data_IF_020528386769
#
_entry.id   IF_020528386769
#
_cell.length_a   1.000
_cell.length_b   1.000
_cell.length_c   1.000
_cell.angle_alpha   90.00
_cell.angle_beta   90.00
_cell.angle_gamma   90.00
#
_symmetry.space_group_name_H-M   'P 1'
#
loop_
_entity.id
_entity.type
_entity.pdbx_description
1 polymer ?
#
# COMPACT_ATOMS: atom_id res chain seq x y z
N UNK A 1 7.52 12.66 -7.69
CA UNK A 1 9.23 12.72 -8.27
C UNK A 1 8.68 12.47 -10.12
N UNK A 2 9.26 13.05 -11.08
CA UNK A 2 8.38 12.87 -12.06
C UNK A 2 9.66 12.00 -12.92
N UNK A 3 10.63 11.76 -12.19
CA UNK A 3 11.64 11.40 -12.34
C UNK A 3 12.39 9.52 -12.13
N UNK A 4 11.31 9.15 -10.85
CA UNK A 4 11.89 7.80 -10.20
C UNK A 4 10.23 7.08 -10.51
N UNK A 5 10.53 6.24 -11.50
CA UNK A 5 9.46 5.37 -12.01
C UNK A 5 9.85 4.62 -10.74
N UNK A 6 10.50 4.18 -10.42
CA UNK A 6 10.53 2.93 -9.40
C UNK A 6 9.60 3.21 -7.83
N UNK A 7 10.03 4.71 -8.28
CA UNK A 7 8.76 5.13 -6.37
C UNK A 7 7.82 4.45 -6.09
N UNK A 8 7.02 4.02 -6.79
CA UNK A 8 5.64 3.13 -6.54
C UNK A 8 5.72 1.90 -5.41
N UNK A 9 7.49 1.50 -6.09
CA UNK A 9 7.51 0.25 -5.31
C UNK A 9 8.59 0.36 -4.69
N UNK A 10 8.68 0.93 -3.88
CA UNK A 10 9.57 1.54 -2.73
C UNK A 10 8.63 1.34 -1.26
N UNK A 11 9.14 0.72 -0.20
CA UNK A 11 8.29 0.66 0.74
C UNK A 11 8.20 2.23 1.59
N UNK A 12 7.01 2.34 1.69
CA UNK A 12 6.17 3.45 2.52
C UNK A 12 7.07 4.06 3.43
N UNK A 13 8.03 3.44 4.72
CA UNK A 13 9.01 4.33 5.41
C UNK A 13 10.45 4.66 4.33
N UNK A 14 10.88 3.85 3.64
CA UNK A 14 11.73 4.31 2.64
C UNK A 14 11.23 5.19 2.06
N UNK A 15 10.16 5.33 1.55
CA UNK A 15 9.71 6.23 0.52
C UNK A 15 9.33 7.85 0.94
N UNK A 16 8.88 7.93 2.58
CA UNK A 16 9.13 8.96 3.15
C UNK A 16 10.38 9.28 3.61
N UNK A 17 11.29 8.80 3.88
CA UNK A 17 12.83 9.33 4.34
C UNK A 17 13.37 10.01 2.80
N UNK A 18 13.42 9.30 1.70
CA UNK A 18 13.47 9.35 0.00
C UNK A 18 13.19 10.78 0.04
N UNK A 19 11.92 11.31 0.15
CA UNK A 19 10.94 12.66 0.10
C UNK A 19 11.17 13.76 1.04
N UNK A 20 11.43 13.22 2.03
CA UNK A 20 12.17 14.56 3.02
C UNK A 20 13.75 14.37 3.05
N UNK A 21 14.51 14.21 2.66
CA UNK A 21 15.94 14.22 1.81
C UNK A 21 15.29 15.00 0.56
N UNK A 22 15.02 14.45 -0.62
CA UNK A 22 14.33 15.51 -1.55
C UNK A 22 14.08 16.79 -1.72
N UNK A 23 13.18 16.54 -0.56
CA UNK A 23 12.71 18.04 -0.15
C UNK A 23 13.87 19.34 0.31
N UNK A 24 14.61 18.41 1.45
CA UNK A 24 15.97 19.07 2.07
C UNK A 24 16.94 19.38 1.04
N UNK A 25 17.18 18.64 0.20
CA UNK A 25 17.94 18.72 -0.91
C UNK A 25 18.28 19.33 -2.37
N UNK A 26 16.66 19.05 -2.54
CA UNK A 26 16.04 19.10 -4.21
C UNK A 26 15.40 19.41 -4.73
N UNK A 27 14.63 20.81 -3.86
CA UNK A 27 13.49 21.68 -3.90
C UNK A 27 12.62 21.75 -5.57
N UNK A 28 14.06 21.24 -6.78
CA UNK A 28 13.31 21.69 -7.96
C UNK A 28 12.68 20.28 -8.58
N UNK A 29 12.71 19.45 -7.93
CA UNK A 29 12.63 18.09 -7.90
C UNK A 29 11.23 18.00 -7.95
N UNK A 30 10.63 18.35 -7.32
CA UNK A 30 9.51 18.14 -6.29
C UNK A 30 8.52 19.43 -6.44
N UNK A 31 8.68 20.35 -7.50
CA UNK A 31 8.12 21.71 -7.98
C UNK A 31 7.85 22.61 -6.81
N UNK A 32 8.87 22.91 -5.36
CA UNK A 32 8.97 23.62 -4.33
C UNK A 32 7.97 23.36 -3.79
N UNK A 33 7.25 21.66 -3.89
CA UNK A 33 5.76 21.80 -2.54
C UNK A 33 6.44 21.51 -1.33
N UNK A 34 6.35 22.30 0.04
CA UNK A 34 6.50 22.25 1.24
C UNK A 34 5.76 20.78 1.46
N UNK A 35 4.68 20.63 0.82
CA UNK A 35 4.13 19.00 0.68
C UNK A 35 4.16 18.35 -0.14
N UNK A 36 5.10 17.76 -0.47
CA UNK A 36 4.39 17.20 -1.46
C UNK A 36 3.35 15.51 -1.32
N UNK A 37 2.80 15.57 -2.36
CA UNK A 37 1.52 14.24 -2.37
C UNK A 37 2.12 13.33 -1.63
N UNK A 38 2.10 12.83 -0.69
CA UNK A 38 2.21 11.72 0.32
C UNK A 38 0.77 11.13 0.33
N UNK A 39 1.46 9.71 0.35
CA UNK A 39 0.21 8.86 0.29
C UNK A 39 -0.50 9.17 1.49
N UNK A 40 -1.10 9.76 2.06
CA UNK A 40 -1.78 10.06 3.41
C UNK A 40 -2.43 9.18 3.94
N UNK A 41 -2.18 7.58 3.51
CA UNK A 41 -2.45 6.70 4.16
C UNK A 41 -1.96 5.54 3.79
N UNK A 42 -1.60 4.34 4.48
CA UNK A 42 -1.09 2.99 4.44
C UNK A 42 -1.53 2.32 4.44
N UNK A 43 -2.19 1.05 3.66
CA UNK A 43 -3.28 0.35 4.16
C UNK A 43 -3.37 -0.09 5.40
N UNK A 44 -1.74 -0.72 6.31
CA UNK A 44 -1.78 -0.24 7.51
C UNK A 44 -2.39 0.66 8.55
N UNK A 45 -1.99 1.93 8.42
CA UNK A 45 -2.21 3.07 9.00
C UNK A 45 -4.07 3.25 8.79
N UNK A 46 -4.37 3.03 7.40
CA UNK A 46 -5.87 3.29 7.18
C UNK A 46 -6.55 1.76 8.39
N UNK A 47 -6.26 1.20 7.96
CA UNK A 47 -6.76 -0.50 9.24
C UNK A 47 -6.95 0.25 10.37
N UNK A 48 -6.12 0.81 10.64
CA UNK A 48 -6.27 1.12 12.60
C UNK A 48 -7.07 2.44 12.69
N UNK A 49 -7.02 3.57 11.70
CA UNK A 49 -7.61 4.11 12.01
C UNK A 49 -9.12 3.94 11.88
N UNK A 50 -9.71 2.71 11.04
CA UNK A 50 -10.87 2.23 11.46
C UNK A 50 -11.12 1.78 12.41
N UNK A 51 -10.14 1.02 12.57
CA UNK A 51 -10.52 0.37 13.70
C UNK A 51 -10.87 1.20 15.13
N UNK A 52 -10.19 2.19 15.63
CA UNK A 52 -10.35 3.89 16.07
C UNK A 52 -11.65 3.75 15.91
N UNK A 53 -11.91 4.19 14.82
CA UNK A 53 -13.53 4.61 14.51
C UNK A 53 -14.67 4.07 14.61
N UNK A 54 -14.56 2.40 15.30
CA UNK A 54 -15.56 1.57 15.35
C UNK A 54 -15.58 0.37 14.51
N UNK A 55 -14.82 0.59 13.14
CA UNK A 55 -15.12 -0.39 12.66
C UNK A 55 -14.88 -1.70 12.69
N UNK A 56 -15.19 -2.54 13.02
CA UNK A 56 -14.91 -4.36 13.68
C UNK A 56 -14.41 -5.25 12.79
N UNK A 57 -14.42 -5.14 11.04
CA UNK A 57 -13.36 -5.89 10.25
C UNK A 57 -13.71 -4.85 9.68
N UNK A 58 -12.08 -5.22 8.98
CA UNK A 58 -11.37 -4.73 7.78
C UNK A 58 -11.21 -6.16 7.03
N UNK A 59 -11.64 -5.92 5.40
CA UNK A 59 -10.75 -6.84 4.37
C UNK A 59 -10.21 -6.09 3.54
N UNK A 60 -9.21 -6.20 2.84
CA UNK A 60 -8.67 -6.36 1.63
C UNK A 60 -9.11 -6.61 0.49
N UNK A 61 -8.38 -6.60 -0.79
CA UNK A 61 -8.73 -6.93 -1.71
C UNK A 61 -8.29 -8.81 -2.20
N UNK A 62 -7.16 -8.70 -1.37
CA UNK A 62 -5.77 -9.70 -0.73
C UNK A 62 -6.64 -11.05 0.00
N UNK A 63 -7.86 -10.50 0.80
CA UNK A 63 -8.26 -11.53 1.77
C UNK A 63 -9.65 -12.19 0.58
N UNK A 64 -10.48 -11.58 -0.26
CA UNK A 64 -11.56 -11.51 -0.98
C UNK A 64 -11.13 -12.32 -1.96
N UNK A 65 -9.90 -12.14 -3.19
CA UNK A 65 -9.27 -12.14 -4.38
C UNK A 65 -9.17 -13.96 -4.62
N UNK A 66 -9.99 -14.58 -5.27
CA UNK A 66 -9.82 -16.01 -5.32
C UNK A 66 -8.62 -16.18 -6.18
N UNK A 67 -8.04 -17.51 -6.72
CA UNK A 67 -7.00 -17.91 -7.68
C UNK A 67 -7.49 -17.38 -8.88
N UNK A 68 -8.87 -17.74 -9.23
CA UNK A 68 -9.00 -17.72 -10.65
C UNK A 68 -9.35 -15.95 -10.87
N UNK A 69 -9.55 -15.23 -10.12
CA UNK A 69 -9.66 -14.04 -10.36
C UNK A 69 -8.46 -13.26 -10.62
N UNK A 70 -7.09 -14.05 -10.22
CA UNK A 70 -6.27 -13.34 -10.44
C UNK A 70 -5.65 -12.98 -12.12
N UNK A 71 -5.68 -11.99 -12.30
CA UNK A 71 -4.75 -11.61 -14.12
C UNK A 71 -3.65 -12.31 -14.24
N UNK A 72 -3.70 -12.84 -15.53
CA UNK A 72 -2.90 -13.95 -16.30
C UNK A 72 -1.23 -13.58 -15.65
N UNK A 73 -0.76 -12.25 -15.91
CA UNK A 73 -0.20 -11.40 -15.49
C UNK A 73 0.76 -11.69 -14.20
N UNK A 74 -0.19 -11.90 -12.81
CA UNK A 74 0.34 -12.21 -11.98
C UNK A 74 0.05 -13.63 -11.21
N UNK A 75 -0.30 -14.23 -12.12
CA UNK A 75 -0.73 -15.99 -12.09
C UNK A 75 0.48 -16.38 -11.02
N UNK A 76 1.46 -16.35 -11.36
CA UNK A 76 2.73 -16.83 -10.41
C UNK A 76 2.44 -16.39 -9.02
N UNK A 77 1.78 -15.54 -9.18
CA UNK A 77 1.79 -15.04 -6.59
C UNK A 77 0.37 -16.08 -6.64
N UNK A 78 -0.33 -16.88 -7.04
CA UNK A 78 -0.80 -17.47 -6.89
C UNK A 78 -1.08 -18.63 -5.84
N UNK A 79 0.44 -19.39 -5.97
CA UNK A 79 0.67 -20.02 -4.61
C UNK A 79 1.16 -18.95 -3.36
N UNK A 80 1.09 -18.17 -3.65
CA UNK A 80 1.70 -16.69 -2.28
C UNK A 80 0.63 -16.11 -1.62
N UNK A 81 -0.68 -16.30 -2.36
CA UNK A 81 -2.22 -16.05 -1.76
C UNK A 81 -2.48 -16.51 -0.65
N UNK A 82 -2.45 -17.64 -0.37
CA UNK A 82 -2.88 -18.53 1.10
C UNK A 82 -2.16 -18.19 2.65
N UNK A 83 -0.85 -17.81 2.10
CA UNK A 83 0.38 -17.36 2.94
C UNK A 83 -0.24 -15.83 3.15
N UNK A 84 -0.40 -14.80 2.01
CA UNK A 84 -0.57 -13.13 2.39
C UNK A 84 -1.38 -13.40 2.89
N UNK A 85 -2.65 -14.69 3.33
CA UNK A 85 -4.44 -14.01 4.10
C UNK A 85 -4.21 -14.60 5.40
N UNK A 86 -2.83 -15.56 5.47
CA UNK A 86 -2.92 -15.71 6.77
C UNK A 86 -1.59 -15.22 7.32
N UNK A 87 -0.91 -14.30 6.69
CA UNK A 87 -0.06 -13.44 7.29
C UNK A 87 -0.19 -12.18 8.48
N UNK A 88 -0.15 -12.13 9.33
CA UNK A 88 0.07 -11.34 10.82
C UNK A 88 0.62 -10.23 9.89
N UNK A 89 1.53 -9.64 9.25
CA UNK A 89 2.19 -8.83 9.12
C UNK A 89 1.90 -7.92 7.86
N UNK A 90 0.99 -6.90 8.21
CA UNK A 90 0.34 -6.14 7.48
C UNK A 90 1.79 -5.69 6.39
N UNK A 91 2.78 -5.03 6.73
CA UNK A 91 3.68 -4.78 5.68
C UNK A 91 3.69 -6.11 4.30
N UNK A 92 3.86 -6.65 4.72
CA UNK A 92 3.87 -8.49 3.50
C UNK A 92 2.96 -7.35 2.61
N UNK A 93 1.64 -7.64 3.00
CA UNK A 93 0.09 -7.38 2.83
C UNK A 93 0.68 -6.11 1.49
N UNK A 94 1.40 -4.69 2.42
CA UNK A 94 1.35 -3.92 2.20
C UNK A 94 2.05 -4.21 1.01
N UNK A 95 2.94 -4.62 0.32
CA UNK A 95 3.89 -4.89 -0.78
C UNK A 95 3.21 -5.52 -1.82
N UNK A 96 2.15 -6.20 -1.41
CA UNK A 96 1.10 -7.42 -2.76
C UNK A 96 0.00 -6.50 -2.89
N UNK A 97 -0.08 -5.71 -2.18
CA UNK A 97 -1.33 -4.47 -2.73
C UNK A 97 -1.09 -3.49 -3.54
N UNK A 98 0.68 -3.77 -4.05
CA UNK A 98 1.20 -2.50 -5.29
C UNK A 98 0.52 -3.46 -6.69
N UNK A 99 1.30 -4.88 -6.88
CA UNK A 99 1.10 -5.36 -8.03
C UNK A 99 -0.08 -5.90 -8.37
N UNK A 100 -0.96 -6.96 -7.25
CA UNK A 100 -1.80 -7.41 -7.41
C UNK A 100 -3.06 -6.86 -7.34
N UNK A 101 -3.75 -5.90 -6.77
CA UNK A 101 -4.85 -5.53 -6.59
C UNK A 101 -5.12 -4.40 -6.29
N UNK A 102 -4.16 -2.81 -6.01
CA UNK A 102 -4.34 -1.95 -6.29
C UNK A 102 -4.61 -1.90 -4.02
N UNK A 103 -4.59 -0.65 -3.59
CA UNK A 103 -5.35 -0.02 -2.56
C UNK A 103 -6.98 -0.25 -2.15
N UNK A 104 -7.26 -1.42 -2.26
CA UNK A 104 -9.21 -1.57 -1.52
C UNK A 104 -8.92 -1.70 -0.17
N UNK A 105 -10.20 -1.23 0.67
CA UNK A 105 -10.39 -1.57 2.07
C UNK A 105 -11.78 -1.56 1.89
N UNK A 106 -12.47 -2.94 2.43
CA UNK A 106 -13.70 -2.76 2.66
C UNK A 106 -13.85 -2.67 4.32
N UNK A 107 -14.62 -2.53 4.96
CA UNK A 107 -14.95 -2.12 6.51
C UNK A 107 -16.36 -2.32 6.55
N UNK A 108 -16.78 -3.15 7.47
CA UNK A 108 -18.09 -3.50 8.41
C UNK A 108 -18.09 -2.36 9.52
N UNK A 109 -18.93 -1.22 9.82
CA UNK A 109 -19.32 -0.79 10.92
C UNK A 109 -20.27 -1.84 11.41
N UNK A 110 -19.94 -2.19 13.04
CA UNK A 110 -20.83 -3.40 13.53
C UNK A 110 -21.27 -2.36 15.08
#
# INVERSE_FOLDING_TARGET
>A
VKYFPFFPYIPSRLRRWILNLIVARFPKLVGYSVTPARNWFTPTGLRKALSRAGFKHSWDLIDIITKDEIPPKYRFASPLLPLLKKSPRLYIRDLAHFPLAGVRLFCQKG
#
